data_IF_241905909560
#
_entry.id   IF_241905909560
#
_cell.length_a   1.000
_cell.length_b   1.000
_cell.length_c   1.000
_cell.angle_alpha   90.00
_cell.angle_beta   90.00
_cell.angle_gamma   90.00
#
_symmetry.space_group_name_H-M   'P 1'
#
loop_
_entity.id
_entity.type
_entity.pdbx_description
1 polymer ?
#
# COMPACT_ATOMS: atom_id res chain seq x y z
N UNK A 1 -11.76 10.21 -8.88
CA UNK A 1 -11.36 8.64 -8.96
C UNK A 1 -9.54 8.89 -9.47
N UNK A 2 -8.69 8.83 -8.98
CA UNK A 2 -7.41 8.90 -9.47
C UNK A 2 -7.20 8.02 -10.58
N UNK A 3 -6.85 8.27 -11.97
CA UNK A 3 -6.59 7.95 -13.46
C UNK A 3 -5.33 6.94 -13.05
N UNK A 4 -5.04 6.08 -14.30
CA UNK A 4 -3.89 5.34 -14.08
C UNK A 4 -2.50 6.53 -13.98
N UNK A 5 -3.08 7.16 -14.53
CA UNK A 5 -1.31 8.41 -14.27
C UNK A 5 -1.72 9.08 -13.24
N UNK A 6 -2.24 9.49 -12.55
CA UNK A 6 -2.26 10.19 -11.33
C UNK A 6 -1.38 8.98 -10.21
N UNK A 7 -2.23 7.59 -10.05
CA UNK A 7 -2.00 6.45 -9.32
C UNK A 7 -0.47 6.50 -9.66
N UNK A 8 0.50 6.56 -11.06
CA UNK A 8 2.04 5.88 -11.52
C UNK A 8 2.61 7.23 -10.69
N UNK A 9 1.69 8.49 -10.64
CA UNK A 9 2.55 9.98 -10.19
C UNK A 9 3.14 9.49 -8.83
N UNK A 10 1.78 9.00 -7.46
CA UNK A 10 1.58 8.80 -6.62
C UNK A 10 2.46 7.56 -6.61
N UNK A 11 2.47 6.55 -7.04
CA UNK A 11 3.62 5.61 -6.95
C UNK A 11 5.25 5.75 -7.21
N UNK A 12 5.45 6.89 -8.00
CA UNK A 12 7.02 7.29 -7.78
C UNK A 12 7.14 8.09 -6.97
N UNK A 13 6.18 8.51 -6.49
CA UNK A 13 6.79 9.59 -5.68
C UNK A 13 6.75 9.24 -3.90
N UNK A 14 5.97 7.93 -4.18
CA UNK A 14 6.23 7.27 -2.45
C UNK A 14 7.21 6.01 -2.74
N UNK A 15 7.49 5.82 -3.60
CA UNK A 15 8.99 4.90 -3.78
C UNK A 15 10.23 4.87 -3.17
N UNK A 16 10.59 6.20 -3.23
CA UNK A 16 11.70 6.71 -2.43
C UNK A 16 11.37 6.78 -1.34
N UNK A 17 10.59 6.89 -0.83
CA UNK A 17 10.18 7.80 0.52
C UNK A 17 10.04 6.13 1.08
N UNK A 18 9.82 5.41 0.74
CA UNK A 18 9.02 4.11 1.46
C UNK A 18 10.17 2.88 1.40
N UNK A 19 10.80 2.79 0.31
CA UNK A 19 11.29 1.27 -0.15
C UNK A 19 12.40 1.36 0.74
N UNK A 20 12.93 0.04 1.48
CA UNK A 20 13.46 -0.61 2.73
C UNK A 20 13.48 0.23 3.85
N UNK A 21 12.25 0.58 4.02
CA UNK A 21 11.86 0.94 5.33
C UNK A 21 10.60 -0.16 5.77
N UNK A 22 10.93 -0.75 7.33
CA UNK A 22 10.31 -1.64 7.80
C UNK A 22 9.13 -1.12 8.56
N UNK A 23 8.11 -1.85 8.76
CA UNK A 23 6.17 -1.51 8.82
C UNK A 23 6.87 -1.75 10.56
N UNK A 24 6.49 -0.37 11.46
CA UNK A 24 6.82 -1.01 13.09
C UNK A 24 4.94 -1.12 13.85
N UNK A 25 4.30 -0.66 13.01
CA UNK A 25 2.83 -0.77 13.23
C UNK A 25 1.72 -1.04 12.50
N UNK A 26 0.63 -1.46 12.66
CA UNK A 26 -0.58 -1.17 11.74
C UNK A 26 -1.83 -0.89 12.54
N UNK A 27 -2.21 0.62 12.11
CA UNK A 27 -3.64 0.64 12.94
C UNK A 27 -4.56 1.09 11.66
N UNK A 28 -6.01 0.11 12.09
CA UNK A 28 -6.52 0.21 11.44
C UNK A 28 -8.17 0.79 11.85
N UNK A 29 -8.56 2.41 11.36
CA UNK A 29 -8.94 3.40 12.29
C UNK A 29 -10.28 2.91 11.82
N UNK A 30 -10.49 2.50 10.35
CA UNK A 30 -12.44 1.72 10.12
C UNK A 30 -12.26 -0.10 9.01
N UNK A 31 -12.57 -0.58 10.01
CA UNK A 31 -12.29 -1.80 9.65
C UNK A 31 -12.47 -2.05 8.02
N UNK A 32 -14.27 -1.33 7.74
CA UNK A 32 -14.34 -1.47 6.54
C UNK A 32 -13.86 -1.22 5.34
N UNK A 33 -12.93 -0.63 5.36
CA UNK A 33 -11.72 -0.37 4.10
C UNK A 33 -10.62 -1.72 3.78
N UNK A 34 -10.99 -2.54 4.72
CA UNK A 34 -10.34 -4.25 5.15
C UNK A 34 -10.68 -4.86 3.98
N UNK A 35 -10.39 -5.21 3.00
CA UNK A 35 -11.14 -6.54 2.10
C UNK A 35 -11.34 -7.53 3.51
N UNK A 36 -12.20 -8.43 3.66
CA UNK A 36 -12.76 -9.06 4.33
C UNK A 36 -11.92 -10.41 3.87
N UNK A 37 -11.27 -10.80 2.86
CA UNK A 37 -10.71 -11.77 2.62
C UNK A 37 -9.43 -11.81 2.56
N UNK A 38 -8.52 -10.93 3.03
CA UNK A 38 -7.66 -10.58 3.25
C UNK A 38 -6.51 -11.00 4.67
N UNK A 39 -5.51 -11.27 4.25
CA UNK A 39 -4.67 -11.86 5.55
C UNK A 39 -4.19 -10.74 6.47
N UNK A 40 -4.32 -11.31 7.71
CA UNK A 40 -4.17 -10.18 8.91
C UNK A 40 -3.25 -9.12 8.64
N UNK A 41 -3.63 -7.59 9.11
CA UNK A 41 -2.72 -6.93 8.73
C UNK A 41 -1.40 -6.70 9.31
N UNK A 42 -1.61 -7.47 10.36
CA UNK A 42 -1.03 -7.75 11.46
C UNK A 42 0.37 -8.63 11.28
N UNK A 43 0.33 -9.10 10.08
CA UNK A 43 1.81 -9.97 9.75
C UNK A 43 2.60 -8.85 8.83
N UNK A 44 2.03 -7.93 8.58
CA UNK A 44 2.80 -6.42 7.74
C UNK A 44 3.67 -6.30 8.85
N UNK A 45 3.72 -6.54 10.02
CA UNK A 45 4.52 -5.67 11.17
C UNK A 45 5.47 -6.39 11.06
N UNK A 46 6.81 -5.72 11.53
CA UNK A 46 8.53 -6.29 11.00
C UNK A 46 8.46 -6.59 9.63
N UNK A 47 8.37 -6.14 8.48
CA UNK A 47 8.43 -6.62 7.48
C UNK A 47 8.67 -5.69 6.83
N UNK A 48 9.99 -5.53 5.75
CA UNK A 48 10.68 -4.30 5.03
C UNK A 48 9.48 -4.27 3.56
N UNK A 49 9.67 -2.70 3.40
CA UNK A 49 8.79 -2.51 1.93
C UNK A 49 9.90 -2.58 0.85
N UNK A 50 10.34 -3.45 0.30
CA UNK A 50 11.12 -3.67 -0.96
C UNK A 50 11.11 -2.98 -2.16
N UNK A 51 9.43 -2.60 -2.39
CA UNK A 51 9.51 -2.22 -3.81
C UNK A 51 7.96 -1.49 -3.83
N UNK A 52 7.51 -0.39 -4.50
CA UNK A 52 5.99 -0.17 -4.95
C UNK A 52 5.95 0.09 -6.11
N UNK A 53 4.73 -0.52 -6.90
CA UNK A 53 4.36 -0.84 -7.74
C UNK A 53 3.01 -0.34 -8.29
N UNK A 54 2.47 0.49 -9.35
CA UNK A 54 1.13 0.28 -9.82
C UNK A 54 0.49 -0.90 -10.50
N UNK A 55 -0.84 -1.61 -10.38
CA UNK A 55 -1.52 -2.92 -11.03
C UNK A 55 -2.56 -1.81 -11.13
N UNK A 56 -3.05 -1.76 -12.81
CA UNK A 56 -4.11 -0.92 -12.60
C UNK A 56 -4.74 0.66 -11.69
N UNK A 57 -5.36 0.45 -11.04
CA UNK A 57 -5.75 1.69 -9.86
C UNK A 57 -5.49 1.46 -8.95
N UNK A 58 -4.34 0.04 -8.81
CA UNK A 58 -3.99 0.36 -7.38
C UNK A 58 -2.52 0.46 -7.38
N UNK A 59 -2.25 0.76 -6.08
CA UNK A 59 -0.99 1.15 -5.56
C UNK A 59 -0.59 0.31 -4.77
N UNK A 60 0.65 -0.79 -5.20
CA UNK A 60 1.41 -2.21 -4.34
C UNK A 60 2.55 -2.03 -4.12
N UNK A 61 2.34 -2.56 -2.39
CA UNK A 61 3.60 -2.31 -2.07
C UNK A 61 4.15 -3.81 -1.46
N UNK A 62 5.17 -4.20 -2.29
CA UNK A 62 6.16 -5.36 -2.41
C UNK A 62 6.45 -4.97 -1.05
N UNK A 63 6.80 -6.62 -0.02
CA UNK A 63 7.34 -6.93 0.81
C UNK A 63 8.02 -8.03 1.27
N UNK A 64 9.61 -7.77 1.84
CA UNK A 64 10.98 -8.74 1.35
C UNK A 64 10.12 -10.32 1.89
N UNK A 65 9.31 -10.91 3.06
CA UNK A 65 8.55 -11.80 3.31
C UNK A 65 7.77 -12.34 2.12
N UNK A 66 7.62 -12.02 0.20
CA UNK A 66 6.71 -11.91 -0.30
C UNK A 66 5.46 -11.58 -0.66
N UNK A 67 4.90 -11.00 0.76
CA UNK A 67 3.73 -10.51 0.92
C UNK A 67 3.53 -9.43 0.34
N UNK A 68 1.82 -8.97 -0.21
CA UNK A 68 1.85 -8.00 -0.96
C UNK A 68 0.84 -7.08 -0.60
N UNK A 69 0.85 -5.76 0.18
CA UNK A 69 -0.42 -4.54 0.41
C UNK A 69 -0.88 -3.83 -0.87
N UNK A 70 -2.05 -4.10 -0.88
CA UNK A 70 -2.48 -3.24 -2.17
C UNK A 70 -3.57 -2.24 -1.55
N UNK A 71 -3.58 -1.16 -1.69
CA UNK A 71 -4.34 0.31 -1.64
C UNK A 71 -4.85 0.97 -3.03
N UNK A 72 -6.72 0.86 -3.01
CA UNK A 72 -7.29 1.29 -4.27
C UNK A 72 -7.86 3.11 -3.43
N UNK A 73 -7.41 3.95 -4.02
CA UNK A 73 -7.76 4.74 -3.60
C UNK A 73 -9.16 5.70 -3.92
N UNK A 74 -9.91 5.12 -4.57
CA UNK A 74 -11.42 5.26 -5.15
C UNK A 74 -11.64 6.59 -5.34
N UNK A 75 -12.31 7.38 -5.02
CA UNK A 75 -12.70 8.80 -4.93
C UNK A 75 -12.04 9.38 -4.70
N UNK A 76 -11.69 9.60 -3.81
CA UNK A 76 -11.13 10.81 -2.73
C UNK A 76 -9.82 9.97 -2.10
N UNK A 77 -9.75 9.04 -1.53
CA UNK A 77 -8.48 8.68 -0.77
C UNK A 77 -7.21 9.42 -1.00
N UNK A 78 -6.31 9.59 -0.18
CA UNK A 78 -4.95 10.30 0.15
C UNK A 78 -3.95 9.32 0.52
N UNK A 79 -3.05 9.09 0.22
CA UNK A 79 -1.99 8.97 1.18
C UNK A 79 -1.40 10.59 1.63
N UNK A 80 -0.76 10.49 2.66
CA UNK A 80 0.00 11.26 3.51
C UNK A 80 1.31 10.88 3.69
#
# INVERSE_FOLDING_TARGET
MPELPEVETIVRGLRPLVRGRRITEVAVEWARTVDASSLPLERLIGDTIVGVQRAGKFIVFELASGFRLAAHLRMTGRLM
#
